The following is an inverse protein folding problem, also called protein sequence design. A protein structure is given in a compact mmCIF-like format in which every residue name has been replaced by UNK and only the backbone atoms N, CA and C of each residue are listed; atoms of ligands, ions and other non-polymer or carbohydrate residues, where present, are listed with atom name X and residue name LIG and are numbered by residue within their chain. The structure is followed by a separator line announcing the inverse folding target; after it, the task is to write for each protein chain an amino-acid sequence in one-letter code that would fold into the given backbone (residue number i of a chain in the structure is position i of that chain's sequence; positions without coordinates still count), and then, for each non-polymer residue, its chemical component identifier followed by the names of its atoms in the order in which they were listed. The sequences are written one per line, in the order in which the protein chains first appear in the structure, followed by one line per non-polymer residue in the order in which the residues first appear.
data_IF_179442182411
#
_entry.id   IF_179442182411
#
_cell.length_a   1.000
_cell.length_b   1.000
_cell.length_c   1.000
_cell.angle_alpha   90.00
_cell.angle_beta   90.00
_cell.angle_gamma   90.00
#
_symmetry.space_group_name_H-M   'P 1'
#
loop_
_entity.id
_entity.type
_entity.pdbx_description
1 polymer ?
#
# COMPACT_ATOMS: atom_id res chain seq x y z
N UNK A 1 9.00 1.60 -26.19
CA UNK A 1 9.61 1.09 -25.88
C UNK A 1 8.83 1.22 -24.28
N UNK A 2 8.30 0.20 -23.34
CA UNK A 2 7.35 0.16 -22.37
C UNK A 2 8.83 0.24 -21.40
N UNK A 3 8.93 1.33 -20.45
CA UNK A 3 9.88 1.31 -19.54
C UNK A 3 9.73 0.56 -18.18
N UNK A 4 10.53 -0.49 -17.82
CA UNK A 4 10.75 -0.62 -16.61
C UNK A 4 9.85 -0.11 -15.14
N UNK A 5 9.64 -1.28 -14.55
CA UNK A 5 8.74 -0.49 -13.45
C UNK A 5 9.95 0.35 -12.35
N UNK A 6 10.93 -0.02 -12.78
CA UNK A 6 12.20 0.97 -11.94
C UNK A 6 12.60 2.23 -12.78
N UNK A 7 12.97 2.10 -14.15
CA UNK A 7 12.65 3.13 -14.95
C UNK A 7 11.37 3.84 -14.78
N UNK A 8 9.98 3.59 -14.63
CA UNK A 8 8.94 4.50 -14.02
C UNK A 8 9.09 5.16 -12.89
N UNK A 9 9.89 4.54 -11.84
CA UNK A 9 10.20 5.88 -10.67
C UNK A 9 11.43 6.81 -10.80
N UNK A 10 12.28 6.85 -11.96
CA UNK A 10 13.09 8.14 -12.09
C UNK A 10 12.58 8.63 -13.08
N UNK A 11 11.84 9.63 -12.64
CA UNK A 11 11.34 11.08 -13.91
C UNK A 11 12.66 11.67 -13.70
N UNK A 12 12.98 12.42 -15.15
CA UNK A 12 13.62 13.70 -15.54
C UNK A 12 13.38 14.33 -16.67
N UNK A 13 14.07 15.59 -16.40
CA UNK A 13 13.73 16.63 -17.43
C UNK A 13 15.06 17.13 -17.35
N UNK A 14 15.34 17.51 -18.85
CA UNK A 14 16.36 18.78 -18.90
C UNK A 14 15.75 20.39 -19.20
N UNK A 15 16.69 20.95 -17.98
CA UNK A 15 16.70 22.43 -18.24
C UNK A 15 17.66 22.61 -19.19
N UNK A 16 17.18 23.73 -20.27
CA UNK A 16 17.90 24.09 -21.32
C UNK A 16 18.19 25.55 -21.11
N UNK A 17 18.88 25.97 -19.90
CA UNK A 17 19.25 27.88 -19.87
C UNK A 17 20.17 28.51 -21.08
N UNK A 18 20.30 29.19 -21.60
CA UNK A 18 20.57 30.40 -22.72
C UNK A 18 20.49 31.54 -22.76
N UNK A 19 21.53 32.00 -22.78
CA UNK A 19 22.23 33.52 -22.20
C UNK A 19 23.16 33.69 -23.09
N UNK A 20 23.15 35.23 -23.62
CA UNK A 20 23.77 35.83 -24.11
C UNK A 20 24.85 36.92 -23.67
N UNK A 21 26.25 36.56 -23.58
CA UNK A 21 27.14 37.37 -23.57
C UNK A 21 28.19 37.86 -24.37
N UNK A 22 28.06 38.99 -24.88
CA UNK A 22 29.33 40.11 -25.34
C UNK A 22 29.41 39.27 -26.98
N UNK A 23 28.08 39.06 -27.50
CA UNK A 23 27.71 38.58 -29.00
C UNK A 23 28.31 36.89 -28.97
N UNK A 24 28.28 36.61 -28.01
CA UNK A 24 28.45 34.87 -27.42
C UNK A 24 27.04 34.45 -27.03
N UNK A 25 26.07 33.21 -27.35
CA UNK A 25 25.39 32.63 -26.78
C UNK A 25 25.82 31.59 -26.35
N UNK A 26 25.54 31.10 -24.85
CA UNK A 26 26.04 30.23 -23.96
C UNK A 26 24.83 29.56 -23.88
N UNK A 27 24.57 28.38 -23.63
CA UNK A 27 24.06 26.98 -23.29
C UNK A 27 24.22 25.62 -22.81
N UNK A 28 23.47 26.36 -21.15
CA UNK A 28 23.72 25.42 -20.57
C UNK A 28 22.73 24.06 -19.86
N UNK A 29 22.85 22.99 -20.37
CA UNK A 29 22.09 22.21 -20.06
C UNK A 29 22.55 21.58 -18.80
N UNK A 30 21.38 21.11 -17.62
CA UNK A 30 21.22 20.48 -16.65
C UNK A 30 20.23 19.26 -17.05
N UNK A 31 20.31 18.05 -16.79
CA UNK A 31 19.58 17.33 -16.44
C UNK A 31 19.23 16.99 -15.04
N UNK A 32 17.91 17.16 -14.36
CA UNK A 32 16.90 17.48 -13.34
C UNK A 32 16.81 15.95 -13.30
N UNK A 33 17.01 14.96 -11.95
CA UNK A 33 16.17 13.85 -11.18
C UNK A 33 14.87 14.37 -10.71
N UNK A 34 14.05 13.64 -10.77
CA UNK A 34 12.59 13.77 -10.01
C UNK A 34 12.81 12.01 -8.96
N UNK A 35 12.35 11.94 -7.89
CA UNK A 35 12.53 11.08 -7.11
C UNK A 35 10.58 11.21 -7.05
N UNK A 36 10.30 10.00 -7.65
CA UNK A 36 8.31 10.09 -6.90
C UNK A 36 8.69 8.97 -5.70
N UNK A 37 8.09 9.36 -4.77
CA UNK A 37 7.87 8.91 -3.32
C UNK A 37 6.26 8.53 -3.50
N UNK A 38 6.20 7.21 -3.32
CA UNK A 38 5.03 6.58 -2.58
C UNK A 38 4.41 7.16 -1.15
N UNK A 39 3.18 7.84 -1.08
CA UNK A 39 3.54 8.31 -0.05
C UNK A 39 2.65 6.97 1.32
N UNK A 40 1.99 6.04 1.11
CA UNK A 40 1.65 5.14 2.10
C UNK A 40 2.06 3.56 0.67
N UNK A 41 2.40 2.79 1.62
CA UNK A 41 2.13 1.22 0.82
C UNK A 41 1.61 0.52 1.63
N UNK A 42 0.67 -0.40 1.83
CA UNK A 42 0.05 -1.44 2.36
C UNK A 42 -0.16 -2.52 2.18
N UNK A 43 0.34 -3.93 3.21
CA UNK A 43 0.92 -5.08 3.16
C UNK A 43 -0.13 -6.09 4.10
N UNK A 44 -0.75 -7.05 4.09
CA UNK A 44 -1.46 -7.91 4.70
C UNK A 44 -0.65 -9.13 4.81
N UNK A 45 -0.60 -9.54 6.00
CA UNK A 45 0.50 -11.55 6.40
C UNK A 45 -0.58 -12.41 7.42
N UNK A 46 -1.01 -13.06 6.64
CA UNK A 46 -2.11 -14.49 7.40
C UNK A 46 -0.49 -15.52 7.99
N UNK A 47 -0.61 -15.55 9.09
CA UNK A 47 0.18 -16.39 9.00
C UNK A 47 0.36 -18.45 8.64
N UNK A 48 -1.33 -18.30 8.72
CA UNK A 48 -1.34 -19.88 8.04
C UNK A 48 -3.16 -19.59 7.65
N UNK A 49 -3.40 -20.77 7.39
CA UNK A 49 -5.13 -20.48 6.51
C UNK A 49 -5.69 -20.93 8.38
N UNK A 50 -7.14 -19.82 8.10
CA UNK A 50 -8.01 -19.98 9.05
C UNK A 50 -8.96 -21.56 8.81
N UNK A 51 -9.58 -22.38 10.05
CA UNK A 51 -10.40 -23.02 10.72
C UNK A 51 -11.64 -22.68 10.44
N UNK A 52 -12.52 -22.84 9.47
CA UNK A 52 -14.09 -22.81 10.02
C UNK A 52 -14.59 -22.64 11.26
N UNK A 53 -14.72 -21.30 11.94
CA UNK A 53 -15.59 -21.73 13.06
C UNK A 53 -14.26 -20.90 14.44
N UNK A 54 -12.83 -20.86 13.90
CA UNK A 54 -12.11 -20.34 14.85
C UNK A 54 -12.08 -19.18 14.03
N UNK A 55 -10.95 -18.13 15.12
CA UNK A 55 -10.48 -16.64 15.10
C UNK A 55 -8.88 -16.69 14.98
N UNK A 56 -8.42 -16.16 13.91
CA UNK A 56 -6.70 -16.25 13.82
C UNK A 56 -6.13 -14.59 13.81
N UNK A 57 -5.32 -14.51 14.15
CA UNK A 57 -4.61 -13.21 13.82
C UNK A 57 -4.24 -12.34 12.81
N UNK A 58 -4.31 -11.68 12.02
CA UNK A 58 -3.91 -11.03 10.81
C UNK A 58 -2.85 -9.84 11.21
N UNK A 59 -1.80 -10.10 10.35
CA UNK A 59 -1.01 -8.42 10.42
C UNK A 59 -0.65 -7.66 9.25
N UNK A 60 -1.51 -6.38 9.66
CA UNK A 60 -1.08 -5.25 8.38
C UNK A 60 -0.53 -4.32 8.82
N UNK A 61 0.50 -4.25 8.05
CA UNK A 61 1.74 -3.80 7.76
C UNK A 61 1.55 -2.57 6.86
N UNK A 62 2.38 -1.21 7.30
CA UNK A 62 1.75 -0.13 6.81
C UNK A 62 3.58 0.44 6.13
N UNK A 63 4.04 0.99 5.26
CA UNK A 63 5.17 1.54 5.11
C UNK A 63 4.65 3.11 4.15
N UNK A 64 5.26 4.06 5.51
CA UNK A 64 4.86 5.47 5.06
C UNK A 64 6.12 6.35 4.29
N UNK A 65 5.32 7.07 2.95
CA UNK A 65 6.91 7.37 2.11
C UNK A 65 7.61 8.81 3.04
N UNK A 66 8.86 9.31 2.92
CA UNK A 66 9.23 10.25 3.27
C UNK A 66 8.96 11.45 2.93
N UNK A 67 8.98 12.72 3.48
CA UNK A 67 8.67 13.94 3.21
C UNK A 67 7.61 14.55 3.56
N UNK A 68 6.78 13.78 4.56
CA UNK A 68 5.55 14.32 5.65
C UNK A 68 5.74 13.82 6.88
N UNK A 69 4.69 14.54 7.33
CA UNK A 69 4.44 14.06 9.05
C UNK A 69 3.67 12.81 9.05
N UNK A 70 3.77 11.87 9.79
CA UNK A 70 3.14 10.75 9.49
C UNK A 70 1.78 10.84 10.32
N UNK A 71 0.92 10.20 9.75
CA UNK A 71 -0.55 10.85 9.79
C UNK A 71 -1.16 9.47 10.38
N UNK A 72 -2.22 9.14 10.92
CA UNK A 72 -3.40 7.67 11.20
C UNK A 72 -3.42 7.43 9.89
N UNK A 73 -3.53 6.07 9.99
CA UNK A 73 -4.05 5.26 8.73
C UNK A 73 -5.35 4.27 8.96
N UNK A 74 -6.16 4.93 7.92
CA UNK A 74 -7.58 3.92 8.13
C UNK A 74 -7.65 2.81 7.07
N UNK A 75 -7.51 1.02 7.33
CA UNK A 75 -7.52 0.34 6.64
C UNK A 75 -8.72 -0.56 6.82
N UNK A 76 -9.22 -0.65 5.82
CA UNK A 76 -10.29 -1.87 5.45
C UNK A 76 -9.90 -2.62 4.56
N UNK A 77 -10.27 -3.88 4.50
CA UNK A 77 -10.01 -5.09 3.89
C UNK A 77 -11.39 -5.82 3.44
N UNK A 78 -11.03 -5.95 1.78
CA UNK A 78 -12.26 -6.31 0.53
C UNK A 78 -12.17 -7.65 0.31
N UNK A 79 -13.23 -8.24 -0.19
CA UNK A 79 -12.95 -9.62 -1.17
C UNK A 79 -12.56 -10.74 0.18
N UNK A 80 -13.34 -10.34 1.40
CA UNK A 80 -13.48 -11.73 2.45
C UNK A 80 -14.41 -12.71 1.68
N UNK A 81 -13.73 -13.88 2.28
CA UNK A 81 -14.79 -15.23 1.81
C UNK A 81 -16.15 -15.45 2.82
N UNK A 82 -16.87 -16.06 2.19
CA UNK A 82 -18.19 -15.72 2.77
C UNK A 82 -18.38 -16.63 4.06
N UNK A 83 -18.84 -15.49 5.14
CA UNK A 83 -19.16 -16.08 6.67
C UNK A 83 -17.58 -15.95 7.23
N UNK A 84 -16.54 -15.10 6.72
CA UNK A 84 -15.31 -14.64 7.37
C UNK A 84 -15.44 -12.83 7.27
N UNK A 85 -15.47 -12.34 8.73
CA UNK A 85 -15.53 -10.89 9.07
C UNK A 85 -14.23 -10.59 9.83
N UNK A 86 -14.20 -9.28 9.72
CA UNK A 86 -12.76 -8.76 10.22
C UNK A 86 -13.53 -7.20 10.99
N UNK A 87 -13.07 -6.83 11.94
CA UNK A 87 -13.37 -5.19 12.26
C UNK A 87 -13.89 -4.48 11.37
N UNK A 88 -14.72 -3.61 11.25
CA UNK A 88 -15.10 -2.41 10.38
C UNK A 88 -14.22 -1.47 10.01
N UNK A 89 -13.34 -1.06 11.39
CA UNK A 89 -13.11 0.34 11.42
C UNK A 89 -11.45 -0.51 11.75
N UNK A 90 -10.59 -0.10 11.46
CA UNK A 90 -9.01 -0.49 11.75
C UNK A 90 -8.08 0.73 11.51
N UNK A 91 -7.35 1.60 12.68
CA UNK A 91 -6.46 2.31 12.36
C UNK A 91 -5.05 1.97 12.94
N UNK A 92 -4.33 2.88 11.89
CA UNK A 92 -3.00 2.62 12.46
C UNK A 92 -2.44 3.67 12.98
N UNK A 93 -2.44 4.15 14.31
CA UNK A 93 -1.62 5.01 14.69
C UNK A 93 -0.72 5.54 13.77
N UNK A 94 -0.24 7.34 13.76
CA UNK A 94 0.92 7.72 14.07
C UNK A 94 2.33 7.24 13.87
N UNK A 95 2.39 6.78 15.02
CA UNK A 95 3.50 6.09 15.47
C UNK A 95 3.54 4.68 15.09
N UNK A 96 2.70 4.30 14.68
CA UNK A 96 3.04 2.65 14.46
C UNK A 96 2.71 2.55 13.04
N UNK A 97 3.47 1.67 12.64
CA UNK A 97 3.48 0.96 11.27
C UNK A 97 2.83 -0.64 11.11
N UNK A 98 2.13 -1.18 12.04
CA UNK A 98 1.65 -2.31 12.04
C UNK A 98 0.65 -2.47 13.13
N UNK A 99 -0.61 -3.36 12.65
CA UNK A 99 -1.73 -3.54 13.48
C UNK A 99 -1.78 -5.18 13.70
N UNK A 100 -2.08 -6.05 14.54
CA UNK A 100 -2.53 -7.46 14.78
C UNK A 100 -4.07 -6.61 15.01
N UNK A 101 -4.74 -7.60 13.38
CA UNK A 101 -5.96 -7.75 13.79
C UNK A 101 -6.67 -9.15 13.91
N UNK A 102 -8.14 -9.52 14.36
CA UNK A 102 -8.55 -10.86 14.95
C UNK A 102 -9.11 -10.51 13.43
N UNK A 103 -9.03 -11.67 12.43
CA UNK A 103 -10.05 -12.02 11.81
C UNK A 103 -10.89 -13.45 12.08
N UNK A 104 -12.06 -13.44 11.99
CA UNK A 104 -12.99 -14.34 12.30
C UNK A 104 -13.79 -15.03 11.27
N UNK A 105 -13.71 -16.52 11.09
CA UNK A 105 -14.48 -17.20 10.42
C UNK A 105 -15.40 -17.90 11.27
N UNK A 106 -16.71 -18.22 10.70
CA UNK A 106 -18.08 -18.62 11.33
C UNK A 106 -17.99 -20.46 10.87
N UNK A 107 -18.35 -20.44 11.79
CA UNK A 107 -18.53 -22.24 11.76
C UNK A 107 -19.03 -22.79 11.01
N UNK A 108 -19.85 -22.17 9.61
CA UNK A 108 -20.45 -22.45 8.53
C UNK A 108 -19.55 -21.56 7.28
N UNK A 109 -17.97 -21.18 7.62
CA UNK A 109 -17.30 -20.41 6.68
C UNK A 109 -17.15 -21.33 5.61
N UNK A 110 -17.10 -20.84 4.09
CA UNK A 110 -16.82 -21.75 2.67
C UNK A 110 -15.44 -22.41 2.96
N UNK A 111 -15.39 -23.49 2.89
CA UNK A 111 -13.66 -24.12 2.84
C UNK A 111 -13.38 -23.94 1.48
N UNK A 112 -12.91 -22.45 0.98
CA UNK A 112 -12.21 -22.03 0.22
C UNK A 112 -10.95 -21.46 -0.29
N UNK A 113 -10.13 -21.06 -1.52
CA UNK A 113 -9.05 -20.36 -1.22
C UNK A 113 -9.51 -19.21 -2.00
N UNK A 114 -9.92 -18.11 -1.54
CA UNK A 114 -10.03 -16.58 -2.76
C UNK A 114 -8.66 -16.13 -2.62
N UNK A 115 -8.64 -15.63 -3.75
CA UNK A 115 -7.34 -15.13 -4.12
C UNK A 115 -7.40 -13.61 -4.59
N UNK A 116 -8.81 -13.10 -4.49
CA UNK A 116 -8.83 -11.79 -4.55
C UNK A 116 -9.22 -10.69 -3.10
N UNK A 117 -8.53 -10.88 -2.30
CA UNK A 117 -8.77 -10.33 -0.83
C UNK A 117 -7.41 -9.15 -1.02
N UNK A 118 -8.04 -8.31 -1.08
CA UNK A 118 -7.00 -7.12 -0.96
C UNK A 118 -7.32 -6.08 0.32
N UNK A 119 -6.55 -4.84 0.88
CA UNK A 119 -6.25 -4.10 1.95
C UNK A 119 -6.17 -2.71 1.20
N UNK A 120 -7.12 -1.84 1.49
CA UNK A 120 -7.45 -0.69 1.21
C UNK A 120 -6.53 0.02 2.85
N UNK A 121 -5.32 1.21 2.38
CA UNK A 121 -5.66 2.06 3.09
C UNK A 121 -5.36 3.41 2.71
N UNK A 122 -6.13 4.58 3.61
CA UNK A 122 -6.44 5.87 3.27
C UNK A 122 -5.85 6.69 4.74
N UNK A 123 -5.35 7.81 4.17
CA UNK A 123 -4.33 8.52 5.15
C UNK A 123 -4.52 10.26 4.11
N UNK A 124 -3.54 10.84 4.56
CA UNK A 124 -3.35 12.14 4.58
C UNK A 124 -1.87 12.74 4.58
N UNK A 125 -1.17 12.85 3.45
CA UNK A 125 0.66 13.07 2.85
C UNK A 125 0.01 14.78 2.51
N UNK A 126 1.21 15.29 3.17
CA UNK A 126 1.39 16.65 2.74
C UNK A 126 0.12 17.29 2.89
N UNK A 127 -1.08 17.14 3.36
CA UNK A 127 -2.30 17.70 3.37
C UNK A 127 -3.30 17.22 2.52
N UNK A 128 -2.51 16.13 1.55
CA UNK A 128 -3.69 15.32 0.53
C UNK A 128 -3.96 14.15 1.10
N UNK A 129 -5.35 14.22 0.49
CA UNK A 129 -5.57 12.48 0.92
C UNK A 129 -5.64 11.41 -0.29
N UNK A 130 -4.75 10.81 0.48
CA UNK A 130 -4.19 9.25 -0.23
C UNK A 130 -4.50 8.08 -0.32
N UNK A 131 -4.41 7.15 -0.41
CA UNK A 131 -4.98 5.86 -0.82
C UNK A 131 -4.09 5.06 -1.55
N UNK A 132 -4.14 3.55 -1.12
CA UNK A 132 -2.65 2.73 -1.45
C UNK A 132 -3.72 1.31 -1.39
N UNK A 133 -3.62 0.39 -2.12
CA UNK A 133 -4.15 -0.99 -2.23
C UNK A 133 -2.93 -1.80 -2.12
N UNK A 134 -3.44 -3.15 -1.82
CA UNK A 134 -2.20 -3.93 -1.11
C UNK A 134 -2.35 -4.85 -2.73
N UNK A 135 -1.45 -5.96 -2.68
CA UNK A 135 -1.51 -6.70 -3.95
C UNK A 135 -2.21 -7.92 -3.34
N UNK A 136 -3.28 -8.24 -4.12
CA UNK A 136 -3.88 -9.17 -4.11
C UNK A 136 -3.50 -10.47 -3.31
N UNK A 137 -4.11 -10.85 -2.45
CA UNK A 137 -3.68 -11.92 -1.46
C UNK A 137 -4.47 -13.28 -1.32
N UNK A 138 -4.29 -14.58 -1.00
CA UNK A 138 -4.82 -16.05 -0.66
C UNK A 138 -5.33 -15.52 0.75
N UNK A 139 -6.81 -15.98 1.15
CA UNK A 139 -7.07 -16.30 2.21
C UNK A 139 -7.70 -17.60 2.06
N UNK A 140 -6.96 -18.62 2.20
CA UNK A 140 -7.57 -19.85 2.47
C UNK A 140 -8.20 -20.30 4.19
N UNK A 141 -9.96 -20.32 3.94
CA UNK A 141 -10.65 -21.75 4.79
C UNK A 141 -10.25 -22.67 5.16
N UNK A 142 -9.90 -23.43 5.84
CA UNK A 142 -10.28 -25.32 6.26
C UNK A 142 -11.23 -25.59 7.01
N UNK A 143 -11.74 -27.02 6.54
CA UNK A 143 -12.58 -27.58 7.34
C UNK A 143 -11.65 -27.57 8.99
N UNK A 144 -13.13 -27.62 10.39
CA UNK A 144 -12.62 -27.54 11.31
C UNK A 144 -12.47 -29.15 11.54
N UNK A 145 -11.23 -29.85 11.75
CA UNK A 145 -10.81 -31.35 12.02
C UNK A 145 -11.91 -31.88 13.35
#
# INVERSE_FOLDING_TARGET
EDLTPEQAKEKSFTVHAFAEHAGRGHMVSRKVTLEVIDPVTVSLELAAAITAGQSQKMKVVVVRGPGSKAEAVTVAVQGLPENVTVPKELTIAADKSEIEVEIKAAANAEVAAIQDVLVTASTKYAGKDVQASSNKIVIQVKAAE
#
